data_IF_925792251694
#
_entry.id   IF_925792251694
#
_cell.length_a   1.000
_cell.length_b   1.000
_cell.length_c   1.000
_cell.angle_alpha   90.00
_cell.angle_beta   90.00
_cell.angle_gamma   90.00
#
_symmetry.space_group_name_H-M   'P 1'
#
loop_
_entity.id
_entity.type
_entity.pdbx_description
1 polymer ?
#
# COMPACT_ATOMS: atom_id res chain seq x y z
N UNK A 1 0.21 -10.67 -7.72
CA UNK A 1 2.00 -10.04 -7.37
C UNK A 1 1.64 -8.66 -8.00
N UNK A 2 1.85 -7.77 -7.73
CA UNK A 2 2.00 -6.63 -7.64
C UNK A 2 3.40 -5.73 -8.35
N UNK A 3 3.03 -4.68 -9.16
CA UNK A 3 3.89 -4.50 -10.19
C UNK A 3 3.82 -2.61 -10.59
N UNK A 4 5.41 -2.67 -10.59
CA UNK A 4 5.43 -0.43 -11.21
C UNK A 4 4.77 -0.27 -12.12
N UNK A 5 3.75 0.54 -11.94
CA UNK A 5 2.88 1.15 -12.74
C UNK A 5 1.55 0.70 -12.32
N UNK A 6 1.23 -0.19 -11.37
CA UNK A 6 -0.08 -0.90 -10.71
C UNK A 6 -0.51 0.48 -9.54
N UNK A 7 -1.74 0.82 -9.99
CA UNK A 7 -2.38 1.30 -8.72
C UNK A 7 -2.77 0.17 -7.35
N UNK A 8 -2.63 1.16 -6.16
CA UNK A 8 -2.80 0.49 -5.36
C UNK A 8 -3.86 0.86 -4.45
N UNK A 9 -4.68 0.49 -3.87
CA UNK A 9 -5.41 0.84 -2.73
C UNK A 9 -4.71 1.03 -1.42
N UNK A 10 -4.29 1.96 -0.32
CA UNK A 10 -3.94 1.44 1.20
C UNK A 10 -5.60 1.70 2.00
N UNK A 11 -5.52 0.18 2.76
CA UNK A 11 -6.28 0.45 3.54
C UNK A 11 -6.33 0.20 4.94
N UNK A 12 -6.78 0.70 5.97
CA UNK A 12 -6.27 0.99 7.15
C UNK A 12 -7.32 0.07 8.14
N UNK A 13 -6.95 -0.98 9.22
CA UNK A 13 -7.88 -1.56 9.39
C UNK A 13 -8.26 -0.96 11.00
N UNK A 14 -9.44 -0.12 10.79
CA UNK A 14 -9.97 0.33 12.02
C UNK A 14 -10.62 -0.85 13.36
N UNK A 15 -10.37 -1.01 14.52
CA UNK A 15 -10.85 -1.74 15.47
C UNK A 15 -12.09 -2.82 15.58
N UNK A 16 -13.09 -2.32 14.46
CA UNK A 16 -14.29 -2.88 13.96
C UNK A 16 -14.26 -3.17 13.12
N UNK A 17 -13.26 -3.84 11.89
CA UNK A 17 -13.89 -4.36 10.88
C UNK A 17 -13.84 -3.43 9.49
N UNK A 18 -14.22 -1.74 9.83
CA UNK A 18 -14.70 -0.73 9.28
C UNK A 18 -13.28 -0.57 8.56
N UNK A 19 -12.78 -1.28 6.85
CA UNK A 19 -11.84 -0.48 6.42
C UNK A 19 -12.06 0.88 5.92
N UNK A 20 -10.73 1.70 6.21
CA UNK A 20 -10.94 3.24 5.85
C UNK A 20 -10.11 3.12 4.82
N UNK A 21 -10.31 3.67 3.36
CA UNK A 21 -9.50 4.27 2.26
C UNK A 21 -8.88 5.35 2.31
N UNK A 22 -7.48 5.19 2.36
CA UNK A 22 -6.54 6.38 2.87
C UNK A 22 -5.97 7.08 1.34
N UNK A 23 -6.51 6.74 0.29
CA UNK A 23 -6.03 6.81 -0.77
C UNK A 23 -5.75 5.58 -2.05
N UNK A 24 -5.60 6.18 -3.17
CA UNK A 24 -5.26 5.53 -4.89
C UNK A 24 -3.69 6.31 -4.47
N UNK A 25 -2.83 5.04 -4.98
CA UNK A 25 -1.23 5.67 -5.36
C UNK A 25 -0.93 5.22 -6.55
N UNK A 26 -0.12 5.10 -7.36
CA UNK A 26 0.87 4.57 -8.54
C UNK A 26 1.91 4.24 -7.70
N UNK A 27 2.59 2.83 -8.05
CA UNK A 27 3.44 2.39 -7.67
C UNK A 27 4.74 2.42 -8.36
N UNK A 28 5.57 3.14 -7.93
CA UNK A 28 7.11 4.05 -8.60
C UNK A 28 8.11 2.51 -8.39
N UNK A 29 7.77 2.00 -6.82
CA UNK A 29 9.10 1.22 -6.18
C UNK A 29 8.72 0.13 -5.04
N UNK A 30 9.22 -0.92 -4.88
CA UNK A 30 8.29 -1.54 -3.87
C UNK A 30 9.47 -2.65 -3.55
N UNK A 31 9.79 -2.79 -2.29
CA UNK A 31 10.51 -3.45 -1.51
C UNK A 31 9.77 -4.20 -0.51
N UNK A 32 10.05 -5.24 -0.17
CA UNK A 32 9.27 -6.18 0.89
C UNK A 32 10.46 -6.60 1.56
N UNK A 33 9.76 -6.11 2.96
CA UNK A 33 10.82 -6.58 3.99
C UNK A 33 9.89 -7.83 4.81
N UNK A 34 9.17 -8.74 4.74
CA UNK A 34 8.52 -9.21 4.59
C UNK A 34 7.25 -8.75 5.19
N UNK A 35 7.30 -8.65 6.54
CA UNK A 35 5.60 -7.93 6.92
C UNK A 35 5.54 -6.57 6.41
N UNK A 36 6.36 -5.90 5.45
CA UNK A 36 5.95 -4.87 5.21
C UNK A 36 6.56 -4.28 3.53
N UNK A 37 5.52 -3.32 3.33
CA UNK A 37 6.19 -2.96 1.57
C UNK A 37 6.48 -1.44 2.13
N UNK A 38 7.42 -1.07 1.13
CA UNK A 38 7.50 0.12 0.84
C UNK A 38 7.33 0.65 -0.20
N UNK A 39 6.42 1.87 -0.33
CA UNK A 39 5.97 2.51 -1.82
C UNK A 39 6.31 3.32 -1.58
N UNK A 40 7.21 3.93 -3.18
CA UNK A 40 7.20 5.22 -2.97
C UNK A 40 6.63 5.72 -4.00
N UNK A 41 5.76 6.99 -3.84
CA UNK A 41 5.24 8.12 -4.88
C UNK A 41 6.28 9.12 -5.02
N UNK A 42 5.37 9.70 -5.86
CA UNK A 42 6.00 11.16 -6.60
C UNK A 42 6.38 12.00 -5.27
N UNK A 43 5.71 11.86 -4.12
CA UNK A 43 6.09 12.77 -2.72
C UNK A 43 7.07 11.95 -1.64
N UNK A 44 6.84 10.79 -1.62
CA UNK A 44 7.96 10.15 -0.49
C UNK A 44 7.89 8.65 -0.33
N UNK A 45 8.32 8.02 0.29
CA UNK A 45 8.65 6.76 0.77
C UNK A 45 7.17 6.33 1.94
N UNK A 46 6.35 5.36 1.84
CA UNK A 46 4.97 4.95 2.72
C UNK A 46 5.75 3.17 3.18
N UNK A 47 6.39 2.98 4.47
CA UNK A 47 5.92 1.69 4.97
C UNK A 47 4.55 1.38 5.68
N UNK A 48 4.19 0.58 5.16
CA UNK A 48 2.85 -0.30 4.78
C UNK A 48 2.80 -1.37 5.16
N UNK A 49 2.02 -2.21 6.21
CA UNK A 49 1.99 -3.75 6.51
C UNK A 49 1.56 -4.21 5.14
N UNK A 50 2.02 -5.53 5.15
CA UNK A 50 1.64 -5.73 3.44
C UNK A 50 0.16 -6.41 3.80
N UNK A 51 -0.71 -6.55 4.70
CA UNK A 51 -1.98 -7.08 4.56
C UNK A 51 -2.51 -5.83 4.61
N UNK A 52 -2.17 -4.54 4.78
CA UNK A 52 -3.36 -3.18 4.57
C UNK A 52 -3.27 -2.58 3.03
N UNK A 53 -2.60 -3.51 2.04
CA UNK A 53 -2.49 -3.04 0.43
C UNK A 53 -3.86 -4.08 0.20
N UNK A 54 -4.21 -3.14 -1.10
CA UNK A 54 -5.77 -3.96 -1.81
C UNK A 54 -4.60 -3.72 -3.40
N UNK A 55 -4.35 -4.86 -3.87
CA UNK A 55 -4.41 -4.39 -5.43
C UNK A 55 -5.62 -4.43 -6.09
N UNK A 56 -6.08 -3.20 -7.24
CA UNK A 56 -7.17 -3.40 -7.74
C UNK A 56 -7.23 -3.85 -9.35
#
# INVERSE_FOLDING_TARGET
>A
MLKIGDTIQLIEKVEDMQLEVYGYYEVFDIMFDGAFIYILDGFGVYKVPSDAIQAI
#
